data_IF_977212363583
#
_entry.id   IF_977212363583
#
_cell.length_a   1.000
_cell.length_b   1.000
_cell.length_c   1.000
_cell.angle_alpha   90.00
_cell.angle_beta   90.00
_cell.angle_gamma   90.00
#
_symmetry.space_group_name_H-M   'P 1'
#
loop_
_entity.id
_entity.type
_entity.pdbx_description
1 polymer ?
#
# COMPACT_ATOMS: atom_id res chain seq x y z
N UNK A 1 -13.45 3.56 6.41
CA UNK A 1 -12.60 3.10 4.77
C UNK A 1 -11.62 2.52 4.52
N UNK A 2 -11.52 1.98 4.20
CA UNK A 2 -10.46 1.53 3.53
C UNK A 2 -9.57 1.78 1.77
N UNK A 3 -8.38 2.08 2.48
CA UNK A 3 -7.57 2.66 1.24
C UNK A 3 -6.09 2.03 1.27
N UNK A 4 -5.80 1.49 0.12
CA UNK A 4 -4.53 0.81 -0.31
C UNK A 4 -3.69 1.41 -0.78
N UNK A 5 -2.49 1.57 -0.94
CA UNK A 5 -1.09 2.18 -1.44
C UNK A 5 -0.91 0.47 -2.14
N UNK A 6 -0.38 0.54 -4.04
CA UNK A 6 -0.08 -0.13 -4.58
C UNK A 6 1.57 0.10 -5.30
N UNK A 7 2.57 -0.53 -4.30
CA UNK A 7 4.18 -0.22 -5.24
C UNK A 7 4.25 -1.44 -5.96
N UNK A 8 5.22 -1.70 -6.85
CA UNK A 8 5.96 -2.18 -7.21
C UNK A 8 7.82 -2.16 -7.30
N UNK A 9 8.38 -1.31 -6.91
CA UNK A 9 9.63 -0.34 -7.06
C UNK A 9 9.58 -0.28 -5.55
N UNK A 10 11.13 -0.46 -4.79
CA UNK A 10 11.37 0.22 -3.63
C UNK A 10 11.12 1.17 -3.31
N UNK A 11 11.76 2.01 -3.99
CA UNK A 11 11.68 3.56 -4.15
C UNK A 11 9.90 4.04 -4.21
N UNK A 12 9.17 3.55 -4.75
CA UNK A 12 7.18 4.02 -4.23
C UNK A 12 7.23 3.45 -3.02
N UNK A 13 7.79 2.07 -2.95
CA UNK A 13 7.15 1.57 -1.15
C UNK A 13 8.08 1.96 0.01
N UNK A 14 8.88 2.90 -0.74
CA UNK A 14 9.03 3.95 0.63
C UNK A 14 8.33 5.28 0.87
N UNK A 15 8.26 6.16 -0.28
CA UNK A 15 7.36 7.04 -0.32
C UNK A 15 6.07 6.92 -0.02
N UNK A 16 5.20 5.84 -0.57
CA UNK A 16 3.62 5.33 0.05
C UNK A 16 4.00 4.98 1.70
N UNK A 17 4.50 4.70 2.39
CA UNK A 17 5.41 4.33 3.52
C UNK A 17 4.98 5.71 4.27
N UNK A 18 6.10 6.64 3.44
CA UNK A 18 5.82 8.06 4.50
C UNK A 18 4.34 8.80 3.73
N UNK A 19 4.10 8.60 2.92
CA UNK A 19 2.14 8.89 2.42
C UNK A 19 1.25 8.36 3.77
N UNK A 20 1.59 7.29 4.15
CA UNK A 20 0.52 6.69 5.28
C UNK A 20 0.53 7.42 6.36
N UNK A 21 1.99 7.57 7.07
CA UNK A 21 1.93 8.30 8.20
C UNK A 21 1.67 9.61 8.08
N UNK A 22 1.56 10.41 6.78
CA UNK A 22 1.20 11.72 6.76
C UNK A 22 0.02 11.70 6.88
N UNK A 23 -0.87 10.62 5.61
CA UNK A 23 -2.55 10.76 5.72
C UNK A 23 -2.99 10.53 6.65
N UNK A 24 -2.53 9.57 7.90
CA UNK A 24 -2.89 9.33 9.45
C UNK A 24 -3.60 10.16 10.19
N UNK A 25 -2.73 11.25 10.15
CA UNK A 25 -2.77 12.87 10.73
C UNK A 25 -4.32 13.55 10.11
N UNK A 26 -4.34 13.14 8.43
CA UNK A 26 -5.69 13.97 7.69
C UNK A 26 -6.92 12.87 8.05
N UNK A 27 -7.21 12.05 7.91
CA UNK A 27 -7.88 10.49 7.86
C UNK A 27 -7.59 9.52 8.58
N UNK A 28 -8.34 10.30 10.05
CA UNK A 28 -8.27 9.58 11.57
C UNK A 28 -8.83 8.18 11.29
N UNK A 29 -9.97 8.28 10.33
CA UNK A 29 -11.01 7.20 10.02
C UNK A 29 -10.84 5.82 8.96
N UNK A 30 -9.64 6.01 8.52
CA UNK A 30 -9.15 5.46 7.44
C UNK A 30 -7.95 4.40 7.65
N UNK A 31 -8.21 3.11 7.26
CA UNK A 31 -7.28 2.30 7.72
C UNK A 31 -6.70 2.16 6.05
N UNK A 32 -5.42 2.28 6.85
CA UNK A 32 -4.16 2.68 4.93
C UNK A 32 -3.12 1.53 5.28
N UNK A 33 -3.02 0.95 4.00
CA UNK A 33 -2.18 -0.33 3.81
C UNK A 33 -1.50 0.00 2.62
N UNK A 34 -0.15 -0.02 2.39
CA UNK A 34 0.57 0.01 1.63
C UNK A 34 1.45 -1.77 1.16
N UNK A 35 0.81 -1.70 -0.10
CA UNK A 35 1.40 -3.01 -0.55
C UNK A 35 2.91 -3.29 -1.28
N UNK A 36 3.92 -3.94 -1.01
CA UNK A 36 4.72 -3.87 -1.71
C UNK A 36 5.04 -5.37 -1.93
N UNK A 37 6.24 -5.16 -3.01
CA UNK A 37 6.82 -6.66 -3.21
C UNK A 37 8.03 -7.10 -2.23
N UNK A 38 7.75 -8.21 -1.74
CA UNK A 38 8.55 -8.64 -0.41
C UNK A 38 10.22 -8.44 -0.85
N UNK A 39 10.27 -8.75 -2.22
CA UNK A 39 11.74 -8.78 -2.89
C UNK A 39 12.88 -7.70 -2.62
N UNK A 40 11.35 -6.36 -2.51
CA UNK A 40 12.42 -5.01 -1.91
C UNK A 40 12.06 -4.71 -0.39
N UNK A 41 12.07 -5.49 0.38
CA UNK A 41 12.31 -5.62 1.98
C UNK A 41 11.43 -4.29 2.75
N UNK A 42 10.73 -3.63 2.11
CA UNK A 42 10.34 -2.19 2.57
C UNK A 42 9.41 -2.44 4.10
N UNK A 43 10.06 -1.90 5.01
CA UNK A 43 9.94 -2.41 6.37
C UNK A 43 8.35 -1.40 6.26
N UNK A 44 7.72 -1.91 7.69
CA UNK A 44 6.13 -1.52 7.96
C UNK A 44 5.38 -1.29 7.08
N UNK A 45 5.46 -2.03 5.85
CA UNK A 45 4.21 -2.60 4.97
C UNK A 45 4.00 -3.87 4.48
N UNK A 46 2.89 -3.98 3.89
CA UNK A 46 2.50 -5.70 3.78
C UNK A 46 2.86 -6.12 2.63
N UNK A 47 3.65 -6.69 2.96
CA UNK A 47 4.92 -7.29 2.07
C UNK A 47 3.98 -9.09 1.18
N UNK A 48 4.46 -9.00 -0.27
CA UNK A 48 3.53 -9.42 -1.23
C UNK A 48 4.20 -9.74 -1.92
N UNK A 49 4.40 -11.67 -2.41
CA UNK A 49 5.38 -12.25 -3.28
C UNK A 49 4.59 -11.73 -5.00
N UNK A 50 3.45 -11.95 -4.87
CA UNK A 50 3.21 -11.21 -6.74
C UNK A 50 1.58 -10.24 -6.54
N UNK A 51 2.16 -9.47 -7.53
CA UNK A 51 1.39 -8.10 -7.77
C UNK A 51 -0.17 -8.50 -8.24
N UNK A 52 0.25 -8.75 -8.68
CA UNK A 52 -1.51 -9.40 -9.48
C UNK A 52 -2.21 -10.38 -8.96
N UNK A 53 -1.84 -11.25 -7.91
CA UNK A 53 -2.59 -11.96 -7.75
C UNK A 53 -3.17 -11.12 -6.40
N UNK A 54 -2.90 -10.74 -5.39
CA UNK A 54 -2.21 -10.19 -4.10
C UNK A 54 -3.78 -8.91 -4.94
N UNK A 55 -3.47 -8.22 -5.70
CA UNK A 55 -4.78 -7.01 -6.27
C UNK A 55 -5.57 -7.71 -6.76
N UNK A 56 -5.93 -8.79 -7.53
CA UNK A 56 -6.99 -9.68 -8.05
C UNK A 56 -7.61 -10.15 -6.50
N UNK A 57 -7.06 -10.19 -5.57
CA UNK A 57 -7.73 -10.78 -4.61
C UNK A 57 -8.20 -9.60 -3.42
N UNK A 58 -7.73 -8.59 -3.05
CA UNK A 58 -8.10 -7.62 -2.56
C UNK A 58 -8.21 -6.43 -2.89
N UNK A 59 -8.67 -6.37 -4.47
CA UNK A 59 -8.93 -5.20 -4.36
C UNK A 59 -10.31 -4.67 -4.33
N UNK A 60 -11.12 -5.78 -3.87
CA UNK A 60 -12.90 -5.27 -4.11
C UNK A 60 -12.91 -4.78 -2.44
N UNK A 61 -11.88 -5.14 -1.20
CA UNK A 61 -11.73 -5.08 0.13
C UNK A 61 -11.19 -3.66 0.70
N UNK A 62 -10.74 -2.61 -0.70
CA UNK A 62 -10.41 -1.56 -0.30
C UNK A 62 -11.87 -0.43 -1.22
N UNK A 63 -11.80 0.75 -0.27
CA UNK A 63 -13.14 1.76 -1.04
C UNK A 63 -12.00 2.84 -1.87
N UNK A 64 -10.88 2.46 -1.98
CA UNK A 64 -9.45 3.74 -2.82
C UNK A 64 -8.43 3.22 -2.89
N UNK A 65 -7.84 3.20 -4.19
CA UNK A 65 -6.33 2.68 -4.57
C UNK A 65 -5.32 3.57 -5.19
N UNK A 66 -4.47 3.45 -4.60
CA UNK A 66 -3.55 4.73 -4.95
C UNK A 66 -2.02 3.85 -5.74
N UNK A 67 -2.06 4.07 -6.66
CA UNK A 67 -0.76 3.31 -7.55
C UNK A 67 0.44 4.73 -7.41
N UNK A 68 1.82 4.17 -7.16
CA UNK A 68 2.72 4.75 -7.07
C UNK A 68 4.00 4.16 -8.00
N UNK A 69 4.59 4.52 -8.76
CA UNK A 69 5.34 4.12 -9.80
C UNK A 69 6.55 4.52 -9.69
#
# INVERSE_FOLDING_TARGET
MKLAFWTVTKGAGNIAREYKEKLKEHLKDYEIDVFTLKKYNVENTSQIDDFTNNINEKFSQYDGHIFIK
#
